data_IF_118858952580
#
_entry.id   IF_118858952580
#
_cell.length_a   1.000
_cell.length_b   1.000
_cell.length_c   1.000
_cell.angle_alpha   90.00
_cell.angle_beta   90.00
_cell.angle_gamma   90.00
#
_symmetry.space_group_name_H-M   'P 1'
#
loop_
_entity.id
_entity.type
_entity.pdbx_description
1 polymer ?
#
# COMPACT_ATOMS: atom_id res chain seq x y z
N UNK A 1 -14.48 -22.13 -6.88
CA UNK A 1 -13.19 -22.13 -8.47
C UNK A 1 -11.47 -22.45 -7.72
N UNK A 2 -11.57 -22.74 -6.21
CA UNK A 2 -10.18 -22.80 -6.18
C UNK A 2 -10.10 -24.30 -5.51
N UNK A 3 -11.49 -24.68 -5.28
CA UNK A 3 -11.61 -26.54 -4.65
C UNK A 3 -10.87 -27.40 -6.01
N UNK A 4 -10.97 -26.54 -7.27
CA UNK A 4 -11.01 -27.72 -8.75
C UNK A 4 -9.65 -27.84 -9.33
N UNK A 5 -9.54 -26.34 -8.31
CA UNK A 5 -7.45 -26.34 -8.87
C UNK A 5 -6.60 -27.41 -7.68
N UNK A 6 -7.59 -27.05 -6.34
CA UNK A 6 -6.59 -28.49 -5.53
C UNK A 6 -6.94 -29.31 -5.93
N UNK A 7 -8.10 -29.91 -6.47
CA UNK A 7 -8.34 -31.12 -6.60
C UNK A 7 -7.48 -31.55 -8.04
N UNK A 8 -7.68 -30.73 -9.34
CA UNK A 8 -6.79 -31.43 -10.36
C UNK A 8 -5.04 -31.15 -10.43
N UNK A 9 -4.36 -30.25 -9.51
CA UNK A 9 -3.13 -29.86 -9.20
C UNK A 9 -3.09 -29.95 -7.88
N UNK A 10 -2.58 -30.79 -7.73
CA UNK A 10 -2.63 -30.53 -5.46
C UNK A 10 -0.95 -30.10 -5.56
N UNK A 11 -0.28 -30.09 -6.71
CA UNK A 11 1.78 -30.34 -6.67
C UNK A 11 1.60 -28.49 -6.69
N UNK A 12 0.68 -27.79 -7.22
CA UNK A 12 0.85 -26.37 -7.28
C UNK A 12 0.66 -25.62 -6.04
N UNK A 13 0.25 -26.25 -5.26
CA UNK A 13 0.80 -25.70 -3.45
C UNK A 13 1.82 -25.77 -3.42
N UNK A 14 3.04 -25.89 -3.62
CA UNK A 14 4.53 -26.38 -3.39
C UNK A 14 5.19 -25.00 -4.57
N UNK A 15 4.30 -24.53 -5.03
CA UNK A 15 5.13 -22.73 -5.67
C UNK A 15 4.93 -21.87 -4.69
N UNK A 16 3.95 -22.06 -3.78
CA UNK A 16 3.40 -21.18 -3.33
C UNK A 16 4.97 -21.41 -1.49
N UNK A 17 5.32 -20.09 -1.33
CA UNK A 17 6.48 -20.10 -0.31
C UNK A 17 5.74 -18.76 0.70
N UNK A 18 5.30 -19.08 1.53
CA UNK A 18 5.18 -17.79 2.88
C UNK A 18 6.34 -17.23 3.29
N UNK A 19 6.29 -15.85 3.52
CA UNK A 19 7.15 -14.70 3.85
C UNK A 19 6.51 -13.85 4.98
N UNK A 20 7.31 -14.75 6.44
CA UNK A 20 6.50 -13.60 7.53
C UNK A 20 7.02 -12.45 7.18
N UNK A 21 6.24 -11.41 7.28
CA UNK A 21 6.26 -9.63 7.58
C UNK A 21 4.94 -9.02 7.59
N UNK A 22 4.92 -7.67 7.82
CA UNK A 22 4.18 -6.87 8.06
C UNK A 22 4.33 -5.64 7.24
N UNK A 23 3.62 -4.82 6.10
CA UNK A 23 3.54 -3.79 5.49
C UNK A 23 3.35 -2.34 5.94
N UNK A 24 2.65 -2.66 7.40
CA UNK A 24 3.05 -1.57 8.41
C UNK A 24 4.32 -1.16 8.83
N UNK A 25 5.49 -2.34 9.30
CA UNK A 25 6.51 -2.27 9.65
C UNK A 25 7.41 -1.39 8.50
N UNK A 26 8.61 -0.68 9.08
CA UNK A 26 9.66 -0.39 8.24
C UNK A 26 10.07 -1.82 7.68
N UNK A 27 10.88 -1.97 6.64
CA UNK A 27 11.05 -2.71 5.31
C UNK A 27 10.80 -4.03 5.40
N UNK A 28 9.18 -3.47 5.81
CA UNK A 28 8.03 -4.18 5.54
C UNK A 28 7.86 -5.59 7.14
N UNK A 29 8.74 -5.42 7.99
CA UNK A 29 8.89 -6.38 8.65
C UNK A 29 9.66 -7.35 8.42
N UNK A 30 10.43 -7.66 7.42
CA UNK A 30 11.03 -8.85 6.79
C UNK A 30 12.65 -8.77 7.30
N UNK A 31 13.22 -10.03 7.16
CA UNK A 31 13.84 -10.61 8.10
C UNK A 31 15.34 -10.50 6.39
N UNK A 32 16.58 -10.59 6.93
CA UNK A 32 17.34 -10.92 5.53
C UNK A 32 17.02 -11.98 5.31
N UNK A 33 16.76 -13.14 5.01
CA UNK A 33 16.87 -14.35 4.78
C UNK A 33 15.60 -14.46 3.37
N UNK A 34 14.65 -13.46 4.30
CA UNK A 34 13.25 -13.06 3.45
C UNK A 34 13.36 -12.54 2.09
N UNK A 35 14.43 -11.18 2.26
CA UNK A 35 14.44 -10.48 1.31
C UNK A 35 15.85 -11.28 0.35
N UNK A 36 16.96 -12.16 0.81
CA UNK A 36 17.18 -12.86 0.19
C UNK A 36 16.32 -14.00 -0.98
N UNK A 37 15.57 -14.94 0.13
CA UNK A 37 14.75 -15.73 -0.45
C UNK A 37 14.03 -15.03 -1.88
N UNK A 38 13.31 -13.86 -1.65
CA UNK A 38 12.86 -13.00 -2.68
C UNK A 38 13.65 -11.97 -3.56
N UNK A 39 14.93 -12.10 -3.78
CA UNK A 39 15.88 -11.54 -4.54
C UNK A 39 15.96 -11.52 -6.53
N UNK A 40 15.05 -12.57 -6.94
CA UNK A 40 14.87 -12.45 -8.16
C UNK A 40 13.27 -12.54 -8.45
N UNK A 41 12.55 -12.02 -7.36
CA UNK A 41 11.19 -11.52 -8.21
C UNK A 41 11.15 -10.47 -9.11
N UNK A 42 10.29 -11.20 -10.23
CA UNK A 42 9.81 -10.19 -10.74
C UNK A 42 8.77 -9.63 -11.41
N UNK A 43 7.55 -10.29 -10.75
CA UNK A 43 6.22 -9.21 -10.64
C UNK A 43 6.18 -9.20 -9.22
N UNK A 44 5.57 -7.94 -8.96
CA UNK A 44 5.13 -7.70 -7.60
C UNK A 44 3.93 -6.85 -7.20
N UNK A 45 2.79 -7.61 -6.47
CA UNK A 45 1.17 -6.98 -6.88
C UNK A 45 1.31 -6.85 -5.46
N UNK A 46 0.85 -5.45 -5.30
CA UNK A 46 0.52 -5.34 -3.98
C UNK A 46 -0.77 -5.26 -3.50
N UNK A 47 -1.83 -5.80 -2.87
CA UNK A 47 -3.06 -6.16 -2.90
C UNK A 47 -2.93 -5.68 -1.23
N UNK A 48 -2.17 -5.95 -0.22
CA UNK A 48 -2.07 -5.27 1.13
C UNK A 48 -2.64 -3.80 1.42
N UNK A 49 -3.78 -3.53 1.99
CA UNK A 49 -4.33 -2.83 2.91
C UNK A 49 -5.52 -2.83 4.05
N UNK A 50 -5.61 -2.35 4.63
CA UNK A 50 -6.86 -2.12 5.38
C UNK A 50 -8.12 -1.40 4.74
N UNK A 51 -8.74 -2.26 4.64
CA UNK A 51 -10.24 -1.53 3.73
C UNK A 51 -11.06 -1.52 4.82
N UNK A 52 -10.79 -1.03 5.83
CA UNK A 52 -11.82 -0.49 6.73
C UNK A 52 -12.13 0.84 7.08
N UNK A 53 -13.21 1.41 7.23
CA UNK A 53 -13.44 2.76 6.73
C UNK A 53 -13.62 3.74 8.30
N UNK A 54 -13.04 2.50 9.51
CA UNK A 54 -12.85 3.54 10.36
C UNK A 54 -12.13 3.28 11.59
N UNK A 55 -10.52 3.01 10.46
CA UNK A 55 -9.69 3.00 11.36
C UNK A 55 -8.84 4.19 11.51
N UNK A 56 -7.94 4.47 12.62
CA UNK A 56 -7.53 5.78 12.92
C UNK A 56 -6.67 6.22 11.78
N UNK A 57 -6.73 7.62 11.64
CA UNK A 57 -6.02 8.28 10.58
C UNK A 57 -4.63 7.40 10.26
N UNK A 58 -3.53 7.59 11.97
CA UNK A 58 -2.35 7.36 11.99
C UNK A 58 -2.22 5.37 11.18
N UNK A 59 -2.69 5.25 11.47
CA UNK A 59 -2.95 3.28 11.39
C UNK A 59 -3.20 2.91 9.79
N UNK A 60 -4.17 3.83 9.33
CA UNK A 60 -4.55 3.90 7.90
C UNK A 60 -3.12 4.47 7.04
N UNK A 61 -2.43 5.08 7.67
CA UNK A 61 -1.14 5.65 6.92
C UNK A 61 -0.15 5.28 6.89
N UNK A 62 -0.14 4.54 7.70
CA UNK A 62 1.17 3.59 8.30
C UNK A 62 1.08 2.19 7.59
N UNK A 63 -0.48 1.77 6.94
CA UNK A 63 -0.64 0.34 6.60
C UNK A 63 -0.48 0.82 4.72
N UNK A 64 -1.46 1.85 4.56
CA UNK A 64 -1.91 1.88 3.17
C UNK A 64 -0.70 2.52 2.38
N UNK A 65 -0.27 3.80 3.00
CA UNK A 65 0.54 4.92 2.48
C UNK A 65 1.96 4.29 2.72
N UNK A 66 2.63 4.46 3.94
CA UNK A 66 3.80 3.94 4.06
C UNK A 66 4.34 2.39 3.62
N UNK A 67 2.85 1.42 3.89
CA UNK A 67 3.33 0.30 3.32
C UNK A 67 4.16 0.25 2.15
N UNK A 68 3.17 1.17 1.26
CA UNK A 68 3.27 1.02 -0.49
C UNK A 68 4.62 2.12 -0.74
N UNK A 69 4.92 2.83 0.13
CA UNK A 69 6.28 3.35 0.22
C UNK A 69 7.54 2.24 0.45
N UNK A 70 6.98 1.52 1.43
CA UNK A 70 8.25 0.48 2.07
C UNK A 70 8.00 -0.91 0.73
N UNK A 71 6.84 -1.34 0.33
CA UNK A 71 6.86 -2.44 -0.95
C UNK A 71 7.95 -1.79 -2.14
N UNK A 72 8.01 -0.63 -2.72
CA UNK A 72 8.35 0.48 -3.76
C UNK A 72 10.09 0.04 -3.90
N UNK A 73 10.36 0.84 -2.20
CA UNK A 73 11.65 0.84 -1.83
C UNK A 73 12.42 -0.42 -1.83
N UNK A 74 11.70 -1.62 -1.59
CA UNK A 74 12.05 -2.69 -1.71
C UNK A 74 12.38 -3.39 -3.32
N UNK A 75 11.21 -3.24 -3.84
CA UNK A 75 11.03 -3.63 -5.00
C UNK A 75 12.16 -3.31 -6.28
N UNK A 76 12.79 -2.15 -5.97
CA UNK A 76 13.62 -0.97 -6.41
C UNK A 76 15.05 -1.83 -6.05
N UNK A 77 14.74 -2.67 -5.25
CA UNK A 77 15.98 -3.47 -5.12
C UNK A 77 16.16 -4.68 -6.02
N UNK A 78 15.34 -5.07 -6.45
CA UNK A 78 15.01 -6.67 -7.33
C UNK A 78 15.86 -6.29 -8.76
N UNK A 79 17.24 -6.85 -8.48
CA UNK A 79 17.67 -7.03 -10.14
C UNK A 79 16.91 -7.14 -11.21
N UNK A 80 15.46 -8.46 -10.97
CA UNK A 80 14.68 -8.79 -12.51
C UNK A 80 13.41 -8.28 -12.58
N UNK A 81 13.26 -7.42 -11.96
CA UNK A 81 11.61 -6.86 -11.64
C UNK A 81 11.27 -6.06 -12.61
N UNK A 82 9.97 -6.62 -13.57
CA UNK A 82 9.35 -6.40 -14.70
C UNK A 82 8.03 -5.30 -14.65
N UNK A 83 7.15 -5.93 -13.27
CA UNK A 83 6.43 -4.95 -12.70
C UNK A 83 6.05 -4.87 -11.16
N UNK A 84 5.67 -3.41 -11.01
CA UNK A 84 5.45 -3.53 -9.51
C UNK A 84 3.38 -3.40 -10.13
N UNK A 85 2.69 -3.47 -9.61
CA UNK A 85 1.46 -3.21 -9.77
C UNK A 85 0.81 -3.26 -8.28
N UNK A 86 0.25 -1.31 -8.14
CA UNK A 86 -0.65 -1.23 -7.09
C UNK A 86 -2.07 -1.86 -6.91
N UNK A 87 -3.08 -2.20 -6.18
CA UNK A 87 -4.08 -2.55 -6.04
C UNK A 87 -4.56 -1.18 -5.16
N UNK A 88 -5.13 0.26 -6.38
CA UNK A 88 -5.94 1.13 -5.88
C UNK A 88 -7.29 0.89 -5.43
N UNK A 89 -8.17 1.70 -5.50
CA UNK A 89 -9.86 1.96 -5.66
C UNK A 89 -10.04 2.95 -6.25
N UNK A 90 -11.33 2.14 -7.03
CA UNK A 90 -12.12 3.43 -7.71
C UNK A 90 -12.56 4.42 -6.76
N UNK A 91 -12.64 4.46 -5.66
CA UNK A 91 -13.75 5.62 -4.45
C UNK A 91 -11.88 6.01 -3.83
N UNK A 92 -11.04 6.47 -4.67
CA UNK A 92 -9.72 7.27 -4.20
C UNK A 92 -10.31 8.78 -4.24
N UNK A 93 -11.09 9.02 -5.20
CA UNK A 93 -11.59 10.48 -5.86
C UNK A 93 -13.33 10.44 -5.43
N UNK A 94 -14.13 10.16 -4.21
CA UNK A 94 -15.27 10.04 -3.76
C UNK A 94 -15.62 11.31 -4.06
N UNK A 95 -15.45 12.89 -3.94
CA UNK A 95 -16.14 13.91 -4.44
C UNK A 95 -15.62 13.87 -6.26
N UNK A 96 -15.26 12.92 -7.14
CA UNK A 96 -15.77 13.27 -8.58
C UNK A 96 -16.90 12.25 -8.84
N UNK A 97 -17.44 12.62 -9.44
CA UNK A 97 -18.57 12.05 -10.30
C UNK A 97 -18.20 10.98 -11.31
N UNK A 98 -17.76 11.75 -12.19
CA UNK A 98 -17.03 10.87 -13.52
C UNK A 98 -15.56 10.94 -13.75
N UNK A 99 -15.32 9.36 -13.31
CA UNK A 99 -13.46 9.46 -12.52
C UNK A 99 -13.05 8.95 -14.14
N UNK A 100 -11.98 9.47 -14.49
CA UNK A 100 -10.65 9.23 -15.72
C UNK A 100 -9.98 8.40 -15.12
N UNK A 101 -9.54 7.23 -16.29
CA UNK A 101 -8.03 6.94 -15.68
C UNK A 101 -6.44 7.74 -15.71
N UNK A 102 -6.80 8.90 -14.35
CA UNK A 102 -5.61 9.36 -14.81
C UNK A 102 -5.10 9.43 -12.86
N UNK A 103 -4.01 10.29 -12.58
CA UNK A 103 -3.45 10.54 -11.51
C UNK A 103 -4.09 11.86 -11.06
N UNK A 104 -4.86 12.12 -9.84
CA UNK A 104 -5.40 13.26 -9.74
C UNK A 104 -4.91 14.30 -8.55
N UNK A 105 -5.05 15.61 -8.66
CA UNK A 105 -4.22 16.02 -7.28
C UNK A 105 -4.60 15.42 -6.01
N UNK A 106 -3.54 15.57 -5.58
CA UNK A 106 -3.20 14.61 -3.87
C UNK A 106 -3.83 15.93 -2.92
N UNK A 107 -4.98 15.19 -1.95
CA UNK A 107 -5.17 16.07 -0.99
C UNK A 107 -4.33 16.37 0.27
N UNK A 108 -3.33 16.06 0.10
CA UNK A 108 -1.89 15.76 1.00
C UNK A 108 -0.70 15.47 0.51
N UNK A 109 0.37 15.97 0.96
CA UNK A 109 1.59 15.54 0.83
C UNK A 109 2.13 14.17 1.51
N UNK A 110 1.88 13.39 0.62
CA UNK A 110 2.52 11.43 1.21
C UNK A 110 3.34 11.65 2.17
N UNK A 111 4.73 12.23 1.49
CA UNK A 111 5.59 12.26 2.86
C UNK A 111 5.69 12.98 4.56
N UNK A 112 4.61 14.25 4.01
CA UNK A 112 4.31 14.64 5.03
C UNK A 112 3.22 13.41 6.12
N UNK A 113 2.30 13.09 4.84
CA UNK A 113 1.47 12.23 5.90
C UNK A 113 1.88 11.31 6.29
N UNK A 114 3.14 10.49 6.11
CA UNK A 114 3.70 9.83 6.65
C UNK A 114 4.82 10.03 7.72
N UNK A 115 5.06 11.44 7.91
CA UNK A 115 6.24 12.00 8.99
C UNK A 115 5.12 12.56 10.13
N UNK A 116 3.60 12.52 9.94
CA UNK A 116 2.74 12.89 10.79
C UNK A 116 2.16 12.09 12.04
N UNK A 117 2.18 10.77 10.84
CA UNK A 117 1.90 9.60 11.35
C UNK A 117 2.64 9.04 12.22
N UNK A 118 4.16 9.18 12.17
CA UNK A 118 5.45 8.61 12.68
C UNK A 118 5.56 9.43 14.34
N UNK A 119 5.38 10.89 13.77
CA UNK A 119 5.76 11.57 15.22
C UNK A 119 4.77 12.45 16.19
N UNK A 120 3.60 12.62 15.64
CA UNK A 120 2.69 12.90 16.24
C UNK A 120 1.96 12.11 17.29
N UNK A 121 1.14 12.78 18.30
CA UNK A 121 0.58 12.07 19.36
C UNK A 121 -0.81 11.30 18.72
N UNK A 122 -1.31 10.15 18.96
CA UNK A 122 -2.47 9.36 18.30
C UNK A 122 -3.77 10.52 18.32
N UNK A 123 -3.70 10.55 19.48
CA UNK A 123 -4.93 11.37 19.68
C UNK A 123 -5.23 13.24 18.73
N UNK A 124 -4.04 13.71 18.87
CA UNK A 124 -3.88 14.87 18.53
C UNK A 124 -4.17 14.75 16.79
N UNK A 125 -3.35 13.52 16.28
CA UNK A 125 -3.51 13.19 15.22
C UNK A 125 -4.95 12.57 14.35
N UNK A 126 -5.77 12.33 15.05
CA UNK A 126 -7.01 12.02 15.35
C UNK A 126 -7.75 12.91 15.16
N UNK A 127 -7.52 14.05 16.02
CA UNK A 127 -8.40 15.23 15.95
C UNK A 127 -8.46 16.18 15.14
N UNK A 128 -6.84 16.48 14.37
CA UNK A 128 -6.85 16.86 12.73
C UNK A 128 -7.12 16.11 11.71
N UNK A 129 -7.94 14.65 11.86
CA UNK A 129 -7.58 14.27 10.70
C UNK A 129 -8.82 14.66 9.75
N UNK A 130 -10.14 15.14 9.87
CA UNK A 130 -10.74 15.56 8.80
C UNK A 130 -10.25 16.59 7.75
N UNK A 131 -9.30 17.61 8.45
CA UNK A 131 -8.46 18.79 8.03
C UNK A 131 -7.41 18.42 7.49
N UNK A 132 -6.50 17.14 7.73
CA UNK A 132 -5.44 16.52 6.73
C UNK A 132 -6.15 15.67 5.84
N UNK A 133 -7.12 15.45 6.06
CA UNK A 133 -7.57 14.19 4.85
C UNK A 133 -7.95 15.06 3.97
N UNK A 134 -8.63 16.20 4.13
CA UNK A 134 -9.37 16.77 3.02
C UNK A 134 -10.72 16.82 3.55
N UNK A 135 -10.96 16.64 4.68
CA UNK A 135 -12.57 16.15 4.26
C UNK A 135 -12.94 15.07 3.45
N UNK A 136 -12.05 14.02 3.52
CA UNK A 136 -12.34 12.33 3.33
C UNK A 136 -13.54 12.18 3.75
N UNK A 137 -14.56 11.08 2.96
CA UNK A 137 -15.28 10.48 3.56
C UNK A 137 -14.99 9.44 4.53
N UNK A 138 -13.76 8.59 4.06
CA UNK A 138 -13.07 7.91 5.30
C UNK A 138 -11.66 7.87 5.13
N UNK A 139 -10.79 7.09 6.12
CA UNK A 139 -9.98 7.09 6.14
C UNK A 139 -8.76 6.08 4.62
N UNK A 140 -9.65 5.11 4.14
CA UNK A 140 -9.31 4.29 3.54
C UNK A 140 -9.35 5.22 1.94
N UNK A 141 -10.24 6.00 1.74
CA UNK A 141 -10.01 6.48 0.37
C UNK A 141 -9.27 7.35 0.68
N UNK A 142 -8.72 8.30 1.59
CA UNK A 142 -7.54 8.84 1.34
C UNK A 142 -6.27 8.09 1.38
N UNK A 143 -5.88 7.42 1.90
CA UNK A 143 -4.49 6.45 2.39
C UNK A 143 -4.38 6.40 0.53
N UNK A 144 -5.49 5.39 0.17
CA UNK A 144 -5.35 5.10 -1.03
C UNK A 144 -5.18 5.91 -2.14
N UNK A 145 -5.48 7.19 -2.20
CA UNK A 145 -5.24 8.33 -2.94
C UNK A 145 -3.67 8.58 -2.83
N UNK A 146 -3.34 8.74 -1.33
CA UNK A 146 -1.90 8.84 -1.53
C UNK A 146 -0.91 8.13 -1.95
N UNK A 147 -1.26 6.84 -1.24
CA UNK A 147 -0.86 5.27 -2.66
C UNK A 147 -0.65 5.68 -4.11
N UNK A 148 -1.62 6.00 -4.55
CA UNK A 148 -1.65 6.40 -6.14
C UNK A 148 -0.54 7.40 -6.64
N UNK A 149 -0.33 8.57 -5.87
CA UNK A 149 0.93 9.20 -5.44
C UNK A 149 2.42 8.94 -5.60
N UNK A 150 2.41 7.77 -4.53
CA UNK A 150 3.79 7.20 -4.60
C UNK A 150 4.13 6.62 -5.75
N UNK A 151 3.22 5.54 -5.94
CA UNK A 151 3.17 5.42 -6.77
C UNK A 151 3.82 5.79 -8.77
N UNK A 152 3.06 7.05 -8.81
CA UNK A 152 3.86 8.19 -9.63
C UNK A 152 4.32 8.48 -9.70
N UNK A 153 5.31 8.66 -8.35
CA UNK A 153 6.67 9.52 -8.00
C UNK A 153 7.51 8.63 -8.43
N UNK A 154 7.60 7.10 -7.64
CA UNK A 154 8.38 6.63 -8.51
C UNK A 154 8.26 5.64 -9.64
N UNK A 155 7.75 5.95 -10.41
CA UNK A 155 7.82 5.96 -12.11
C UNK A 155 8.14 6.57 -12.52
N UNK A 156 8.36 7.84 -12.43
CA UNK A 156 9.86 8.85 -12.73
C UNK A 156 10.94 8.61 -12.45
N UNK A 157 11.51 7.28 -11.40
CA UNK A 157 12.51 7.09 -11.13
C UNK A 157 13.21 6.10 -11.45
#
# INVERSE_FOLDING_TARGET
LFDKVREMHPENIQKIVPICGDCSELKLGLDEKSLKRMENVQFVFHAAASVRFDDPLGKAILLNTRGTREVLVWAKTLKNLKAMVHISTTYSNPEIFDVEERIYPAKMDWRKAIELAETLDPEVLETLSPKLSGFAPNTYTFTKGLAEHICNDYHQE
#
